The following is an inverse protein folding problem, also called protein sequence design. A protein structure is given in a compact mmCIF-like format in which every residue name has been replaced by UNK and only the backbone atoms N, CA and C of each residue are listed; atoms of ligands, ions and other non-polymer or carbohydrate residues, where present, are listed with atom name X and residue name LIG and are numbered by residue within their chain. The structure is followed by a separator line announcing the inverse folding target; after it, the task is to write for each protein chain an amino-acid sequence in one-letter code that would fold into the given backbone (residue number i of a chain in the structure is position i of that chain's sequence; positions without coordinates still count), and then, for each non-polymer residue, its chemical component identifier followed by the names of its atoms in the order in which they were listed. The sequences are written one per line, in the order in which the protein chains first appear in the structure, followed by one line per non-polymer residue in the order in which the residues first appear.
data_IF_518491966250
#
_entry.id   IF_518491966250
#
_cell.length_a   1.000
_cell.length_b   1.000
_cell.length_c   1.000
_cell.angle_alpha   90.00
_cell.angle_beta   90.00
_cell.angle_gamma   90.00
#
_symmetry.space_group_name_H-M   'P 1'
#
loop_
_entity.id
_entity.type
_entity.pdbx_description
1 polymer ?
#
# COMPACT_ATOMS: atom_id res chain seq x y z
N UNK A 1 23.91 6.79 -5.54
CA UNK A 1 23.73 6.07 -3.52
C UNK A 1 22.60 4.70 -3.42
N UNK A 2 22.82 4.11 -2.19
CA UNK A 2 21.35 3.36 -2.11
C UNK A 2 19.98 3.82 -2.17
N UNK A 3 19.81 4.94 -0.86
CA UNK A 3 18.76 5.76 -0.95
C UNK A 3 18.01 6.11 -1.95
N UNK A 4 18.68 6.51 -3.62
CA UNK A 4 18.39 6.73 -4.42
C UNK A 4 17.62 5.56 -5.36
N UNK A 5 18.46 4.68 -5.10
CA UNK A 5 18.17 3.06 -5.94
C UNK A 5 16.84 2.74 -5.43
N UNK A 6 16.67 2.74 -4.19
CA UNK A 6 15.44 2.54 -3.36
C UNK A 6 13.81 4.00 -3.57
N UNK A 7 14.58 4.94 -3.71
CA UNK A 7 13.32 6.32 -3.99
C UNK A 7 13.15 5.34 -5.77
N UNK A 8 13.93 5.40 -6.45
CA UNK A 8 13.27 4.92 -7.53
C UNK A 8 12.33 3.77 -7.65
N UNK A 9 13.37 2.63 -6.54
CA UNK A 9 11.89 1.24 -6.86
C UNK A 9 10.84 1.78 -5.94
N UNK A 10 10.94 1.89 -5.01
CA UNK A 10 9.69 2.76 -4.19
C UNK A 10 8.92 3.21 -5.10
N UNK A 11 9.30 4.15 -5.88
CA UNK A 11 8.34 5.43 -6.55
C UNK A 11 7.74 4.43 -7.84
N UNK A 12 8.26 3.57 -8.53
CA UNK A 12 8.23 2.22 -9.76
C UNK A 12 6.59 2.07 -9.38
N UNK A 13 6.91 1.17 -8.24
CA UNK A 13 5.76 0.55 -7.29
C UNK A 13 4.83 1.20 -7.15
N UNK A 14 5.11 2.24 -6.90
CA UNK A 14 3.70 3.18 -6.14
C UNK A 14 3.10 3.58 -7.78
N UNK A 15 3.94 3.91 -9.24
CA UNK A 15 3.37 4.20 -10.04
C UNK A 15 2.30 2.88 -10.16
N UNK A 16 2.69 1.56 -9.97
CA UNK A 16 2.52 0.16 -10.90
C UNK A 16 0.64 0.21 -9.54
N UNK A 17 0.86 0.35 -8.27
CA UNK A 17 -0.21 0.41 -7.25
C UNK A 17 -1.51 1.27 -7.61
N UNK A 18 -1.31 2.76 -8.16
CA UNK A 18 -1.72 3.92 -9.38
C UNK A 18 -2.17 2.75 -10.67
N UNK A 19 -1.85 2.19 -11.20
CA UNK A 19 -2.75 1.64 -12.30
C UNK A 19 -3.48 0.88 -11.59
N UNK A 20 -3.13 0.14 -10.82
CA UNK A 20 -3.68 -0.97 -9.69
C UNK A 20 -5.37 -0.22 -9.79
N UNK A 21 -5.30 0.46 -8.90
CA UNK A 21 -6.45 1.72 -8.44
C UNK A 21 -7.46 1.44 -9.83
N UNK A 22 -6.99 2.37 -10.61
CA UNK A 22 -7.70 2.61 -11.98
C UNK A 22 -7.94 1.25 -12.70
N UNK A 23 -7.19 0.37 -12.92
CA UNK A 23 -7.96 -1.19 -13.60
C UNK A 23 -8.99 -1.52 -12.80
N UNK A 24 -8.55 -1.52 -11.12
CA UNK A 24 -9.89 -2.40 -10.44
C UNK A 24 -11.25 -1.36 -10.50
N UNK A 25 -10.99 -0.22 -10.49
CA UNK A 25 -12.23 0.85 -11.06
C UNK A 25 -12.68 0.51 -12.39
N UNK A 26 -11.98 0.03 -13.46
CA UNK A 26 -12.63 -0.19 -14.59
C UNK A 26 -12.85 -1.92 -14.96
N UNK A 27 -12.64 -2.31 -14.32
CA UNK A 27 -12.95 -3.91 -14.22
C UNK A 27 -14.20 -4.20 -13.22
N UNK A 28 -15.31 -4.09 -13.42
CA UNK A 28 -16.57 -4.61 -12.56
C UNK A 28 -16.63 -6.09 -12.09
N UNK A 29 -16.46 -6.29 -11.29
CA UNK A 29 -16.48 -7.43 -10.17
C UNK A 29 -17.31 -8.24 -10.91
N UNK A 30 -18.52 -7.45 -11.38
CA UNK A 30 -19.71 -8.84 -11.67
C UNK A 30 -19.27 -9.52 -13.15
N UNK A 31 -18.65 -8.54 -13.83
CA UNK A 31 -18.41 -8.93 -15.55
C UNK A 31 -17.10 -9.41 -15.87
N UNK A 32 -16.06 -8.94 -15.26
CA UNK A 32 -14.39 -9.33 -15.91
C UNK A 32 -13.84 -9.79 -13.93
N UNK A 33 -14.05 -10.34 -13.15
CA UNK A 33 -13.50 -10.87 -11.73
C UNK A 33 -12.40 -11.38 -11.52
N UNK A 34 -11.36 -11.87 -12.75
CA UNK A 34 -10.31 -12.49 -12.76
C UNK A 34 -9.10 -10.73 -12.90
N UNK A 35 -9.40 -10.34 -14.16
CA UNK A 35 -8.86 -8.76 -14.07
C UNK A 35 -8.88 -7.86 -12.59
N UNK A 36 -10.72 -8.11 -12.34
CA UNK A 36 -10.54 -6.83 -11.07
C UNK A 36 -9.84 -7.13 -9.97
N UNK A 37 -9.76 -9.36 -9.55
CA UNK A 37 -8.92 -9.27 -8.65
C UNK A 37 -7.19 -8.76 -8.80
N UNK A 38 -6.56 -9.42 -10.14
CA UNK A 38 -5.64 -9.08 -10.01
C UNK A 38 -5.38 -7.79 -10.46
N UNK A 39 -5.73 -7.20 -10.20
CA UNK A 39 -5.95 -5.26 -10.54
C UNK A 39 -5.63 -4.88 -8.57
N UNK A 40 -6.89 -5.21 -8.49
CA UNK A 40 -7.13 -5.08 -6.84
C UNK A 40 -6.38 -5.97 -5.73
N UNK A 41 -5.55 -6.98 -6.08
CA UNK A 41 -4.53 -7.53 -5.18
C UNK A 41 -3.16 -6.61 -5.31
N UNK A 42 -2.68 -6.54 -6.66
CA UNK A 42 -1.84 -5.79 -7.44
C UNK A 42 -1.21 -4.24 -6.53
N UNK A 43 -2.39 -3.77 -6.29
CA UNK A 43 -2.36 -2.66 -5.51
C UNK A 43 -1.90 -2.55 -4.37
N UNK A 44 -2.25 -3.84 -3.12
CA UNK A 44 -1.83 -3.95 -2.32
C UNK A 44 -0.02 -4.20 -1.94
N UNK A 45 0.05 -5.56 -3.12
CA UNK A 45 1.45 -5.61 -2.99
C UNK A 45 2.31 -4.80 -3.85
N UNK A 46 2.41 -4.10 -4.67
CA UNK A 46 2.84 -2.74 -4.96
C UNK A 46 3.12 -1.83 -3.70
N UNK A 47 1.86 -1.47 -3.39
CA UNK A 47 2.09 -0.55 -2.52
C UNK A 47 2.92 -0.65 -0.86
N UNK A 48 3.47 -2.29 -0.46
CA UNK A 48 3.92 -2.97 0.30
C UNK A 48 5.00 -2.77 0.38
N UNK A 49 5.66 -2.91 -1.15
CA UNK A 49 7.17 -2.56 -1.93
C UNK A 49 6.97 -0.99 -1.56
N UNK A 50 6.55 0.21 -1.72
CA UNK A 50 6.48 1.02 -1.51
C UNK A 50 6.73 1.60 -0.65
N UNK A 51 6.03 1.29 0.51
CA UNK A 51 5.97 1.22 2.20
C UNK A 51 7.59 0.84 2.53
N UNK A 52 7.83 -0.21 2.17
CA UNK A 52 8.96 -0.55 2.97
C UNK A 52 9.84 0.33 1.99
N UNK A 53 10.64 0.34 0.88
CA UNK A 53 11.33 1.24 0.24
C UNK A 53 11.33 2.78 1.00
N UNK A 54 10.39 3.25 1.09
CA UNK A 54 9.91 4.50 2.28
C UNK A 54 10.62 4.77 3.55
N UNK A 55 10.32 3.57 3.52
CA UNK A 55 10.36 3.35 5.28
C UNK A 55 11.94 3.36 5.92
N UNK A 56 12.89 2.48 4.89
CA UNK A 56 14.38 2.62 5.05
C UNK A 56 14.82 4.27 4.11
N UNK A 57 14.89 4.60 3.02
CA UNK A 57 14.82 5.88 2.59
C UNK A 57 15.03 6.61 3.49
N UNK A 58 13.83 7.18 4.66
CA UNK A 58 13.20 8.31 5.32
C UNK A 58 13.75 7.78 6.36
N UNK A 59 14.13 6.64 6.85
CA UNK A 59 14.87 6.22 8.18
C UNK A 59 16.24 6.55 8.16
N UNK A 60 17.26 6.71 6.76
CA UNK A 60 18.23 6.69 6.52
C UNK A 60 18.80 8.14 6.25
N UNK A 61 17.68 9.25 5.89
CA UNK A 61 17.73 10.25 5.58
C UNK A 61 17.37 11.51 6.59
N UNK A 62 17.97 12.69 6.58
CA UNK A 62 17.93 13.58 7.39
C UNK A 62 16.85 15.04 6.82
N UNK A 63 16.67 14.31 5.69
CA UNK A 63 15.25 15.17 4.80
C UNK A 63 13.60 15.51 5.58
N UNK A 64 13.36 14.43 6.36
CA UNK A 64 12.07 14.14 6.98
C UNK A 64 12.76 14.08 8.22
N UNK A 65 11.73 14.24 8.89
CA UNK A 65 11.92 13.93 10.52
C UNK A 65 11.76 12.27 11.01
N UNK A 66 12.54 11.63 11.82
CA UNK A 66 11.98 10.04 11.54
C UNK A 66 10.42 9.39 12.64
N UNK A 67 9.83 10.55 12.62
CA UNK A 67 8.40 10.02 13.10
C UNK A 67 7.44 9.49 11.43
N UNK A 68 8.24 10.29 10.24
CA UNK A 68 7.07 9.94 9.12
C UNK A 68 7.62 8.91 8.99
N UNK A 69 9.21 8.43 9.01
CA UNK A 69 9.67 6.86 8.69
C UNK A 69 9.01 5.81 9.44
N UNK A 70 8.64 6.08 10.83
CA UNK A 70 7.56 5.21 12.08
C UNK A 70 6.44 5.17 11.08
N UNK A 71 5.78 5.62 10.70
CA UNK A 71 4.69 5.77 9.97
C UNK A 71 4.34 4.87 8.74
N UNK A 72 5.88 5.44 7.56
CA UNK A 72 5.79 4.24 6.48
C UNK A 72 5.69 3.07 7.03
N UNK A 73 6.57 2.48 8.25
CA UNK A 73 7.11 1.34 8.67
C UNK A 73 5.36 0.40 9.82
N UNK A 74 4.95 1.67 10.33
CA UNK A 74 3.57 0.89 10.83
C UNK A 74 3.18 0.65 9.35
N UNK A 75 2.57 1.02 8.50
CA UNK A 75 1.89 1.30 7.16
C UNK A 75 2.48 0.03 6.42
N UNK A 76 3.84 -0.44 6.33
CA UNK A 76 3.92 -1.57 5.72
C UNK A 76 3.84 -2.72 6.76
N UNK A 77 4.02 -2.44 8.13
CA UNK A 77 3.54 -3.71 9.08
C UNK A 77 2.28 -4.44 8.40
N UNK A 78 1.19 -3.34 8.40
CA UNK A 78 -0.04 -3.72 7.92
C UNK A 78 -0.60 -4.12 6.75
N UNK A 79 0.00 -3.40 5.93
CA UNK A 79 -0.46 -3.88 4.29
C UNK A 79 0.37 -5.39 3.89
N UNK A 80 1.34 -5.63 4.62
CA UNK A 80 2.47 -7.02 4.99
C UNK A 80 1.32 -8.17 5.48
N UNK A 81 0.80 -8.05 6.73
CA UNK A 81 -0.45 -8.29 7.40
C UNK A 81 -1.55 -8.95 6.51
N UNK A 82 -2.15 -7.82 5.63
CA UNK A 82 -3.22 -8.12 4.66
C UNK A 82 -2.92 -8.44 3.42
N UNK A 83 -1.52 -8.83 2.54
CA UNK A 83 -0.67 -9.56 1.69
C UNK A 83 -1.25 -10.71 2.25
N UNK A 84 -0.72 -11.27 3.22
CA UNK A 84 -0.63 -12.25 3.79
C UNK A 84 -1.90 -12.97 3.89
N UNK A 85 -2.89 -12.07 4.75
CA UNK A 85 -4.32 -12.29 4.01
C UNK A 85 -4.83 -12.61 2.78
N UNK A 86 -4.08 -12.37 1.86
CA UNK A 86 -4.89 -12.57 0.19
C UNK A 86 -4.26 -13.71 0.11
N UNK A 87 -2.65 -13.89 0.72
CA UNK A 87 -2.38 -15.77 0.13
C UNK A 87 -2.84 -16.55 1.03
N UNK A 88 -3.14 -16.79 2.41
CA UNK A 88 -3.49 -17.85 3.20
C UNK A 88 -4.87 -17.94 3.48
N UNK A 89 -5.48 -16.36 3.56
CA UNK A 89 -7.25 -17.05 4.21
C UNK A 89 -7.73 -17.62 2.82
N UNK A 90 -9.13 -18.39 3.79
CA UNK A 90 -9.63 -18.66 2.51
C UNK A 90 -10.56 -17.63 1.71
N UNK A 91 -10.69 -18.02 0.55
CA UNK A 91 -11.07 -17.17 -0.94
C UNK A 91 -12.62 -16.49 -0.06
N UNK A 92 -13.26 -15.51 -1.12
CA UNK A 92 -14.50 -14.92 -0.40
C UNK A 92 -15.84 -15.98 -0.92
N UNK A 93 -15.42 -16.97 -1.88
CA UNK A 93 -16.35 -17.50 -2.39
C UNK A 93 -16.67 -19.04 -1.60
N UNK A 94 -15.67 -19.29 -0.77
CA UNK A 94 -15.37 -20.74 0.05
C UNK A 94 -17.09 -20.72 1.23
N UNK A 95 -17.15 -19.66 1.70
CA UNK A 95 -18.28 -19.66 2.59
C UNK A 95 -18.90 -17.90 3.13
N UNK A 96 -20.12 -18.00 3.70
CA UNK A 96 -20.05 -16.30 3.95
C UNK A 96 -19.29 -16.29 4.89
N UNK A 97 -18.69 -16.57 6.14
CA UNK A 97 -17.63 -15.87 6.84
C UNK A 97 -16.71 -15.64 6.09
N UNK A 98 -16.27 -16.64 5.28
CA UNK A 98 -14.67 -16.20 4.53
C UNK A 98 -15.05 -14.92 3.73
N UNK A 99 -15.61 -14.64 3.16
CA UNK A 99 -16.52 -13.48 2.23
C UNK A 99 -16.35 -12.33 3.48
N UNK A 100 -16.80 -12.25 4.50
CA UNK A 100 -17.38 -11.39 6.08
C UNK A 100 -15.61 -11.04 6.35
N UNK A 101 -14.95 -11.69 6.43
CA UNK A 101 -13.95 -11.73 7.16
C UNK A 101 -12.62 -10.62 5.87
N UNK A 102 -13.06 -11.44 4.27
CA UNK A 102 -12.39 -10.67 3.32
C UNK A 102 -12.63 -9.06 2.81
N UNK A 103 -13.89 -9.28 3.07
CA UNK A 103 -14.42 -7.85 2.79
C UNK A 103 -13.81 -6.74 4.21
N UNK A 104 -13.88 -7.34 5.55
CA UNK A 104 -13.62 -6.53 6.71
C UNK A 104 -12.34 -6.16 6.49
N UNK A 105 -11.30 -7.26 6.41
CA UNK A 105 -9.83 -7.04 6.09
C UNK A 105 -9.29 -6.42 5.05
N UNK A 106 -10.01 -5.71 4.27
CA UNK A 106 -10.08 -5.00 3.00
C UNK A 106 -10.63 -3.61 3.27
N UNK A 107 -11.67 -3.14 3.86
CA UNK A 107 -12.09 -2.22 4.47
C UNK A 107 -11.12 -1.15 5.48
N UNK A 108 -10.44 -2.26 6.34
CA UNK A 108 -9.28 -1.91 7.39
C UNK A 108 -8.16 -1.20 7.06
N UNK A 109 -7.48 -2.23 5.84
CA UNK A 109 -6.52 -1.59 4.98
C UNK A 109 -6.64 -0.27 4.48
N UNK A 110 -7.69 -0.48 3.52
CA UNK A 110 -7.98 0.57 2.48
C UNK A 110 -7.94 2.04 3.52
N UNK A 111 -8.42 2.05 4.51
CA UNK A 111 -8.67 3.08 5.50
C UNK A 111 -7.47 3.32 6.07
N UNK A 112 -6.70 2.45 6.53
CA UNK A 112 -5.03 2.79 6.74
C UNK A 112 -4.42 3.44 5.69
N UNK A 113 -4.47 2.55 4.37
CA UNK A 113 -4.19 3.65 3.11
C UNK A 113 -4.19 4.90 2.97
N UNK A 114 -5.36 5.14 3.01
CA UNK A 114 -5.54 6.77 2.89
C UNK A 114 -5.04 7.65 4.61
N UNK A 115 -5.45 6.84 5.41
CA UNK A 115 -4.42 7.76 6.50
C UNK A 115 -3.41 7.79 6.39
N UNK A 116 -2.51 6.57 6.17
CA UNK A 116 -1.37 7.22 5.45
C UNK A 116 -0.70 7.73 4.67
N UNK A 117 -1.65 7.76 3.81
CA UNK A 117 -1.06 8.84 2.86
C UNK A 117 -1.28 10.51 3.22
N UNK A 118 -2.17 10.07 3.84
CA UNK A 118 -2.57 11.82 4.63
C UNK A 118 -1.38 12.41 5.71
N UNK A 119 -1.15 11.15 6.36
CA UNK A 119 0.00 11.44 7.81
C UNK A 119 1.02 12.09 7.03
N UNK A 120 1.78 11.43 6.02
CA UNK A 120 2.64 11.20 5.03
C UNK A 120 2.95 12.55 4.45
N UNK A 121 1.48 13.16 3.57
CA UNK A 121 1.56 14.52 2.78
C UNK A 121 1.96 15.68 4.21
N UNK A 122 1.83 15.91 5.16
CA UNK A 122 2.14 16.37 6.39
C UNK A 122 3.86 16.09 6.38
N UNK A 123 4.35 15.05 6.50
CA UNK A 123 5.72 14.68 6.12
C UNK A 123 6.16 15.86 4.96
N UNK A 124 5.64 16.21 4.03
CA UNK A 124 6.41 16.77 2.66
C UNK A 124 6.14 18.23 2.84
N UNK A 125 4.97 18.43 3.04
CA UNK A 125 4.99 19.66 3.70
C UNK A 125 6.04 20.30 4.79
N UNK A 126 6.37 19.20 5.67
CA UNK A 126 7.38 19.87 6.82
C UNK A 126 8.86 19.83 6.24
N UNK A 127 9.17 19.08 5.13
CA UNK A 127 10.61 19.03 4.76
C UNK A 127 11.51 20.51 4.78
N UNK A 128 12.58 20.37 4.94
CA UNK A 128 13.49 21.44 5.11
C UNK A 128 14.15 22.03 4.23
N UNK A 129 13.96 21.00 2.67
CA UNK A 129 14.22 20.79 1.52
C UNK A 129 13.23 21.59 0.36
N UNK A 130 12.17 21.84 0.92
CA UNK A 130 11.10 22.41 0.06
C UNK A 130 10.57 23.89 0.75
N UNK A 131 11.38 24.65 1.53
CA UNK A 131 11.34 25.87 2.32
C UNK A 131 12.56 26.47 2.56
#
# INVERSE_FOLDING_TARGET
SLNFKLSILGTLFAFGGSIGLIGTALTPADLVLDMHVFFANGIFQCFMITALCYTIVISRSNVFEKKYALGYGIFFILIALYVGVLEWAPPPRSSQPALVFQVITQKLIVLTFCLANVYQTFGVSKSKILL
#
